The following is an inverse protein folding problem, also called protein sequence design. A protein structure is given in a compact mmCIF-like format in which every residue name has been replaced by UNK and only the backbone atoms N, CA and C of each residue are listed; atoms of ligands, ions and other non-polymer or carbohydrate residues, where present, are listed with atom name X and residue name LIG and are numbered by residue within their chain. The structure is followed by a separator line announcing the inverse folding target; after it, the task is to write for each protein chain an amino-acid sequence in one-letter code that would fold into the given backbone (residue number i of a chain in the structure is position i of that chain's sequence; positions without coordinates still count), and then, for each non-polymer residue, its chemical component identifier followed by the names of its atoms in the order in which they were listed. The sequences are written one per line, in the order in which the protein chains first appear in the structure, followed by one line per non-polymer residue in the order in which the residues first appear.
data_IF_274204372196
#
_entry.id   IF_274204372196
#
_cell.length_a   1.000
_cell.length_b   1.000
_cell.length_c   1.000
_cell.angle_alpha   90.00
_cell.angle_beta   90.00
_cell.angle_gamma   90.00
#
_symmetry.space_group_name_H-M   'P 1'
#
loop_
_entity.id
_entity.type
_entity.pdbx_description
1 polymer ?
#
# COMPACT_ATOMS: atom_id res chain seq x y z
N UNK A 1 -40.02 15.83 10.11
CA UNK A 1 -39.58 15.42 8.93
C UNK A 1 -38.42 13.91 8.86
N UNK A 2 -37.32 14.33 9.42
CA UNK A 2 -37.02 12.74 9.77
C UNK A 2 -38.03 11.53 10.65
N UNK A 3 -38.98 12.35 11.51
CA UNK A 3 -40.33 11.35 11.81
C UNK A 3 -40.91 10.81 10.75
N UNK A 4 -41.28 11.44 9.41
CA UNK A 4 -41.49 10.69 8.07
C UNK A 4 -41.06 10.02 7.57
N UNK A 5 -40.22 9.73 7.00
CA UNK A 5 -39.68 8.83 6.11
C UNK A 5 -39.07 7.75 6.83
N UNK A 6 -38.42 7.84 8.75
CA UNK A 6 -38.24 6.44 9.28
C UNK A 6 -39.63 6.04 9.82
N UNK A 7 -40.55 6.66 10.11
CA UNK A 7 -42.05 6.31 10.71
C UNK A 7 -42.53 5.45 9.05
N UNK A 8 -42.81 6.07 8.07
CA UNK A 8 -43.12 5.00 6.75
C UNK A 8 -42.37 4.00 6.54
N UNK A 9 -40.55 3.61 6.87
CA UNK A 9 -39.95 2.63 6.74
C UNK A 9 -40.42 1.85 8.00
N UNK A 10 -40.08 1.61 8.91
CA UNK A 10 -40.99 1.50 10.28
C UNK A 10 -42.19 1.19 10.29
N UNK A 11 -43.20 1.57 9.39
CA UNK A 11 -44.73 1.28 9.63
C UNK A 11 -44.80 0.31 8.05
N UNK A 12 -43.46 0.32 7.63
CA UNK A 12 -43.61 -0.97 5.97
C UNK A 12 -42.64 -1.98 6.55
N UNK A 13 -42.77 -2.00 7.71
CA UNK A 13 -42.28 -3.89 8.07
C UNK A 13 -40.82 -3.60 7.71
N UNK A 14 -39.65 -2.77 7.73
CA UNK A 14 -38.57 -2.38 7.39
C UNK A 14 -38.15 -2.47 5.85
N UNK A 15 -39.75 -2.57 4.94
CA UNK A 15 -39.29 -2.50 3.45
C UNK A 15 -39.73 -1.11 2.67
N UNK A 16 -38.89 -0.81 2.15
CA UNK A 16 -39.07 0.83 1.66
C UNK A 16 -39.88 0.59 0.71
N UNK A 17 -40.89 2.00 0.83
CA UNK A 17 -41.53 2.14 -0.22
C UNK A 17 -41.53 2.75 -1.18
N UNK A 18 -40.58 3.14 -1.34
CA UNK A 18 -40.08 4.10 -2.91
C UNK A 18 -38.33 3.86 -3.12
N UNK A 19 -37.89 3.73 -4.51
CA UNK A 19 -36.79 3.75 -4.66
C UNK A 19 -36.14 4.55 -4.27
N UNK A 20 -35.07 4.31 -3.34
CA UNK A 20 -34.41 5.54 -3.04
C UNK A 20 -32.96 6.05 -3.47
N UNK A 21 -32.83 5.42 -4.44
CA UNK A 21 -31.95 5.66 -5.41
C UNK A 21 -31.84 6.92 -6.52
N UNK A 22 -33.66 6.76 -6.44
CA UNK A 22 -33.92 8.54 -7.16
C UNK A 22 -33.49 9.28 -6.18
N UNK A 23 -33.10 9.43 -4.88
CA UNK A 23 -33.14 10.34 -3.93
C UNK A 23 -31.86 10.92 -3.93
N UNK A 24 -30.90 10.36 -4.81
CA UNK A 24 -29.46 10.96 -4.81
C UNK A 24 -29.58 11.33 -6.27
N UNK A 25 -30.33 11.69 -6.97
CA UNK A 25 -30.12 12.39 -8.17
C UNK A 25 -29.92 13.90 -7.88
N UNK A 26 -30.19 14.67 -6.87
CA UNK A 26 -30.11 15.96 -6.45
C UNK A 26 -28.44 16.16 -6.08
N UNK A 27 -27.54 15.01 -5.94
CA UNK A 27 -26.78 14.87 -4.79
C UNK A 27 -25.69 15.54 -6.42
N UNK A 28 -23.93 15.86 -5.78
CA UNK A 28 -23.40 16.24 -6.56
C UNK A 28 -22.68 14.90 -7.90
N UNK A 29 -22.44 15.29 -8.67
CA UNK A 29 -21.95 13.88 -9.74
C UNK A 29 -21.32 13.13 -9.17
N UNK A 30 -19.97 13.64 -8.78
CA UNK A 30 -18.53 12.96 -7.93
C UNK A 30 -19.64 12.19 -7.18
N UNK A 31 -20.29 12.70 -5.55
CA UNK A 31 -21.04 11.90 -4.89
C UNK A 31 -21.76 10.92 -5.52
N UNK A 32 -22.55 11.13 -6.56
CA UNK A 32 -23.57 9.71 -7.19
C UNK A 32 -22.44 8.92 -7.72
N UNK A 33 -21.44 9.37 -8.94
CA UNK A 33 -20.47 8.37 -9.23
C UNK A 33 -19.88 7.15 -8.01
N UNK A 34 -19.71 8.12 -7.12
CA UNK A 34 -18.48 6.86 -5.54
C UNK A 34 -20.01 5.94 -5.49
N UNK A 35 -20.97 6.40 -4.82
CA UNK A 35 -22.46 5.61 -4.65
C UNK A 35 -22.91 4.98 -5.16
N UNK A 36 -22.45 4.38 -6.44
CA UNK A 36 -22.93 3.35 -7.07
C UNK A 36 -22.67 1.99 -6.85
N UNK A 37 -23.72 1.47 -7.62
CA UNK A 37 -22.96 -0.08 -7.10
C UNK A 37 -21.43 -0.60 -7.52
N UNK A 38 -20.58 -1.54 -6.86
CA UNK A 38 -19.53 -1.94 -6.65
C UNK A 38 -18.72 -1.16 -5.95
N UNK A 39 -17.52 -1.59 -6.43
CA UNK A 39 -16.36 -1.04 -5.51
C UNK A 39 -16.29 0.69 -5.34
N UNK A 40 -16.03 0.70 -3.70
CA UNK A 40 -15.33 2.40 -4.17
C UNK A 40 -14.01 2.82 -3.77
N UNK A 41 -12.91 1.50 -3.48
CA UNK A 41 -11.51 1.63 -3.78
C UNK A 41 -11.64 1.72 -5.03
N UNK A 42 -12.06 1.03 -5.99
CA UNK A 42 -11.94 1.06 -7.61
C UNK A 42 -12.14 2.51 -8.12
N UNK A 43 -13.63 3.40 -7.70
CA UNK A 43 -13.94 4.35 -8.17
C UNK A 43 -13.10 5.55 -7.29
N UNK A 44 -12.37 5.54 -6.64
CA UNK A 44 -11.46 6.00 -5.35
C UNK A 44 -10.53 6.06 -6.07
N UNK A 45 -9.47 5.26 -6.15
CA UNK A 45 -8.57 4.91 -7.14
C UNK A 45 -8.45 5.77 -8.56
N UNK A 46 -9.39 5.46 -9.22
CA UNK A 46 -9.69 5.82 -10.46
C UNK A 46 -9.73 7.61 -11.10
N UNK A 47 -10.61 8.03 -9.61
CA UNK A 47 -10.62 9.51 -9.52
C UNK A 47 -9.38 10.12 -9.33
N UNK A 48 -8.24 9.40 -8.89
CA UNK A 48 -6.82 10.12 -8.52
C UNK A 48 -5.59 9.57 -9.43
N UNK A 49 -5.67 8.68 -10.46
CA UNK A 49 -5.42 8.39 -11.07
C UNK A 49 -4.02 7.22 -11.04
N UNK A 50 -5.07 6.52 -9.85
CA UNK A 50 -4.28 5.18 -9.35
C UNK A 50 -4.81 4.09 -10.04
N UNK A 51 -6.22 3.79 -10.32
CA UNK A 51 -6.67 2.84 -11.40
C UNK A 51 -6.37 1.38 -11.23
N UNK A 52 -5.12 1.22 -11.57
CA UNK A 52 -3.97 -0.31 -12.00
C UNK A 52 -3.77 -0.73 -10.36
N UNK A 53 -3.86 0.26 -9.36
CA UNK A 53 -3.45 -0.11 -8.34
C UNK A 53 -4.56 -0.77 -6.95
N UNK A 54 -5.90 -0.12 -7.66
CA UNK A 54 -6.67 -1.03 -7.28
C UNK A 54 -6.82 -2.11 -6.41
N UNK A 55 -6.58 -3.02 -7.32
CA UNK A 55 -6.35 -4.27 -6.67
C UNK A 55 -5.67 -4.60 -5.48
N UNK A 56 -4.54 -3.74 -5.70
CA UNK A 56 -3.30 -3.58 -4.44
C UNK A 56 -3.91 -3.30 -3.78
N UNK A 57 -4.47 -2.29 -3.26
CA UNK A 57 -5.29 -1.58 -2.22
C UNK A 57 -5.95 -2.38 -1.72
N UNK A 58 -7.02 -2.86 -2.06
CA UNK A 58 -8.27 -3.97 -1.94
C UNK A 58 -7.30 -5.08 -1.38
N UNK A 59 -6.30 -5.80 -1.92
CA UNK A 59 -5.48 -6.79 -1.37
C UNK A 59 -4.71 -6.82 -0.02
N UNK A 60 -4.60 -4.80 0.20
CA UNK A 60 -3.94 -5.03 1.60
C UNK A 60 -4.67 -4.57 2.60
N UNK A 61 -5.61 -3.41 1.81
CA UNK A 61 -6.70 -2.63 3.34
C UNK A 61 -8.45 -3.39 3.16
N UNK A 62 -8.39 -3.74 1.81
CA UNK A 62 -9.83 -4.32 1.91
C UNK A 62 -10.29 -3.06 1.03
N UNK A 63 -12.18 -3.34 1.27
CA UNK A 63 -12.78 -2.38 0.32
C UNK A 63 -14.00 -2.09 1.07
N UNK A 64 -14.87 -0.44 0.84
CA UNK A 64 -16.25 -1.02 0.84
C UNK A 64 -16.93 -0.67 -0.57
N UNK A 65 -18.02 -1.80 -0.50
CA UNK A 65 -18.91 -2.32 -1.65
C UNK A 65 -20.49 -1.53 -2.06
N UNK A 66 -20.75 -0.66 -2.45
CA UNK A 66 -21.54 -0.69 -2.78
C UNK A 66 -22.81 -1.85 -3.23
N UNK A 67 -23.89 -2.50 -2.37
CA UNK A 67 -24.75 -3.20 -3.43
C UNK A 67 -25.93 -2.43 -3.85
N UNK A 68 -26.26 -2.57 -4.65
CA UNK A 68 -27.58 -1.87 -5.33
C UNK A 68 -27.87 -2.70 -6.32
N UNK A 69 -29.13 -3.69 -6.14
CA UNK A 69 -29.66 -4.29 -7.13
C UNK A 69 -30.81 -3.94 -7.33
N UNK A 70 -31.40 -3.85 -8.75
CA UNK A 70 -32.24 -3.43 -9.63
C UNK A 70 -33.54 -3.33 -8.78
N UNK A 71 -33.77 -4.80 -7.97
CA UNK A 71 -35.24 -4.45 -6.87
C UNK A 71 -34.96 -4.07 -5.81
N UNK A 72 -33.68 -3.74 -5.59
CA UNK A 72 -33.17 -2.81 -4.01
C UNK A 72 -33.94 -1.61 -3.89
N UNK A 73 -34.39 -1.15 -2.77
CA UNK A 73 -34.82 0.40 -3.04
C UNK A 73 -34.05 0.99 -1.94
N UNK A 74 -32.79 0.34 -1.32
CA UNK A 74 -31.82 1.04 -0.46
C UNK A 74 -30.65 0.35 -0.93
N UNK A 75 -29.70 1.03 -1.49
CA UNK A 75 -28.66 0.86 -1.13
C UNK A 75 -27.90 0.07 -0.28
N UNK A 76 -27.02 -0.88 0.19
CA UNK A 76 -25.99 -1.12 1.21
C UNK A 76 -24.85 -1.40 1.37
N UNK A 77 -24.49 -0.50 1.86
CA UNK A 77 -22.82 -0.60 1.97
C UNK A 77 -22.22 -2.00 2.63
N UNK A 78 -21.41 -2.70 2.12
CA UNK A 78 -20.49 -3.84 3.05
C UNK A 78 -18.95 -3.69 2.80
N UNK A 79 -18.87 -3.76 4.02
CA UNK A 79 -17.24 -4.19 4.47
C UNK A 79 -16.70 -5.13 3.80
N UNK A 80 -15.47 -5.16 2.74
CA UNK A 80 -14.69 -6.35 2.27
C UNK A 80 -13.27 -6.23 3.09
N UNK A 81 -12.91 -7.57 3.46
CA UNK A 81 -12.15 -7.46 4.07
C UNK A 81 -10.94 -7.69 3.32
N UNK A 82 -9.60 -6.86 3.36
CA UNK A 82 -8.47 -7.36 2.71
C UNK A 82 -7.50 -8.86 2.45
N UNK A 83 -7.15 -9.05 1.70
CA UNK A 83 -6.77 -10.52 1.66
C UNK A 83 -6.10 -11.31 2.83
N UNK A 84 -6.36 -12.22 3.76
CA UNK A 84 -5.88 -13.30 4.89
C UNK A 84 -4.33 -13.48 4.53
N UNK A 85 -3.97 -13.71 3.51
CA UNK A 85 -2.79 -14.30 2.88
C UNK A 85 -1.22 -13.16 3.07
N UNK A 86 -1.60 -11.93 2.92
CA UNK A 86 -1.23 -10.77 3.10
C UNK A 86 -0.90 -10.57 4.94
N UNK A 87 0.47 -10.57 5.03
CA UNK A 87 1.07 -10.25 6.53
C UNK A 87 0.69 -9.19 6.79
N UNK A 88 -0.19 -8.67 7.99
CA UNK A 88 -0.80 -7.17 8.46
C UNK A 88 0.57 -6.93 8.70
N UNK A 89 0.67 -5.01 7.69
CA UNK A 89 1.64 -4.62 8.40
C UNK A 89 2.99 -5.13 8.14
N UNK A 90 3.64 -6.45 7.25
CA UNK A 90 4.90 -6.68 6.90
C UNK A 90 5.14 -5.99 5.40
N UNK A 91 6.32 -5.85 5.27
CA UNK A 91 6.98 -5.17 4.11
C UNK A 91 7.04 -7.25 3.31
N UNK A 92 7.56 -7.98 3.83
CA UNK A 92 7.84 -9.34 3.54
C UNK A 92 7.07 -9.73 2.23
N UNK A 93 5.97 -9.52 2.12
CA UNK A 93 5.66 -10.48 0.97
C UNK A 93 5.24 -9.69 -0.27
N UNK A 94 5.80 -7.96 -0.25
CA UNK A 94 5.74 -7.24 -1.71
C UNK A 94 7.11 -7.81 -1.88
N UNK A 95 7.99 -7.57 -1.07
CA UNK A 95 9.68 -7.77 -0.83
C UNK A 95 10.00 -9.12 -1.83
N UNK A 96 8.94 -9.73 -1.36
CA UNK A 96 9.45 -11.57 -1.87
C UNK A 96 8.78 -11.97 -2.55
N UNK A 97 7.63 -11.43 -2.84
CA UNK A 97 7.16 -11.55 -4.27
C UNK A 97 5.97 -12.89 -3.69
N UNK A 98 5.32 -12.75 -2.71
CA UNK A 98 4.19 -13.49 -2.16
C UNK A 98 2.78 -12.46 -2.07
N UNK A 99 3.06 -11.10 -2.05
CA UNK A 99 1.56 -10.38 -1.92
C UNK A 99 0.66 -10.90 -2.62
N UNK A 100 -1.05 -10.72 -2.31
CA UNK A 100 -1.91 -11.21 -3.04
C UNK A 100 -2.33 -9.84 -3.19
N UNK A 101 -3.71 -9.72 -4.22
CA UNK A 101 -3.85 -9.01 -4.55
C UNK A 101 -5.75 -9.16 -4.73
N UNK A 102 -6.74 -7.86 -4.63
CA UNK A 102 -7.81 -8.25 -4.54
C UNK A 102 -8.71 -7.85 -5.60
N UNK A 103 -9.21 -8.55 -6.62
CA UNK A 103 -9.76 -8.63 -7.99
C UNK A 103 -10.86 -7.98 -7.43
N UNK A 104 -11.72 -7.48 -8.10
CA UNK A 104 -13.25 -6.53 -8.34
C UNK A 104 -14.11 -7.70 -7.96
N UNK A 105 -13.37 -8.72 -8.40
CA UNK A 105 -14.77 -9.95 -8.59
C UNK A 105 -14.55 -10.67 -6.29
N UNK A 106 -13.56 -9.45 -5.74
CA UNK A 106 -13.37 -9.85 -4.35
C UNK A 106 -12.65 -11.47 -4.18
N UNK A 107 -11.84 -11.99 -5.21
CA UNK A 107 -11.09 -12.71 -5.25
C UNK A 107 -9.55 -12.25 -4.96
N UNK A 108 -9.05 -13.19 -3.85
CA UNK A 108 -7.40 -13.19 -3.48
C UNK A 108 -6.55 -13.81 -4.74
N UNK A 109 -6.04 -13.14 -5.11
CA UNK A 109 -4.91 -14.44 -6.25
C UNK A 109 -3.52 -13.50 -5.89
N UNK A 110 -2.60 -14.72 -6.64
CA UNK A 110 -1.59 -14.30 -6.63
C UNK A 110 -1.09 -13.07 -7.28
N UNK A 111 -0.22 -11.67 -6.92
CA UNK A 111 0.19 -10.88 -7.58
C UNK A 111 1.22 -11.09 -8.53
N UNK A 112 0.70 -10.58 -9.84
CA UNK A 112 1.39 -10.74 -10.92
C UNK A 112 3.08 -9.86 -10.81
N UNK A 113 3.27 -9.18 -9.98
CA UNK A 113 4.20 -8.02 -9.71
C UNK A 113 5.47 -9.43 -9.60
N UNK A 114 6.46 -8.58 -9.39
CA UNK A 114 7.80 -8.95 -9.70
C UNK A 114 8.06 -9.04 -7.88
N UNK A 115 9.04 -10.14 -7.72
CA UNK A 115 9.28 -9.48 -5.84
C UNK A 115 10.24 -8.03 -6.25
N UNK A 116 10.38 -7.35 -5.39
CA UNK A 116 10.95 -6.01 -5.16
C UNK A 116 12.72 -6.45 -5.34
N UNK A 117 12.64 -7.00 -4.37
CA UNK A 117 14.13 -7.52 -4.09
C UNK A 117 14.70 -8.40 -4.91
N UNK A 118 14.30 -8.82 -6.25
CA UNK A 118 14.39 -9.54 -7.73
C UNK A 118 14.77 -8.22 -8.73
N UNK A 119 13.71 -7.14 -8.54
CA UNK A 119 14.11 -6.21 -9.48
C UNK A 119 15.01 -5.27 -9.21
N UNK A 120 15.33 -5.24 -7.68
CA UNK A 120 16.83 -4.33 -7.35
C UNK A 120 17.76 -5.37 -7.52
N UNK A 121 17.50 -6.53 -7.06
CA UNK A 121 18.75 -7.14 -7.53
C UNK A 121 19.51 -6.85 -9.29
N UNK A 122 18.18 -6.79 -9.99
CA UNK A 122 18.66 -7.26 -11.52
C UNK A 122 19.12 -5.68 -11.75
N UNK A 123 18.96 -4.77 -11.05
CA UNK A 123 19.08 -3.03 -11.40
C UNK A 123 20.54 -2.73 -11.10
N UNK A 124 21.09 -3.90 -9.96
CA UNK A 124 22.26 -3.99 -9.10
C UNK A 124 23.77 -4.26 -9.84
N UNK A 125 22.79 -5.66 -10.66
CA UNK A 125 23.20 -6.75 -11.34
C UNK A 125 24.09 -5.85 -12.94
N UNK A 126 22.81 -5.30 -13.14
CA UNK A 126 23.06 -4.47 -14.62
C UNK A 126 24.43 -3.48 -14.03
N UNK A 127 24.23 -2.80 -13.15
CA UNK A 127 25.77 -1.92 -12.51
C UNK A 127 27.08 -2.33 -12.58
N UNK A 128 27.04 -3.32 -11.86
CA UNK A 128 28.15 -4.26 -11.64
C UNK A 128 28.55 -5.06 -12.63
N UNK A 129 28.21 -5.43 -13.81
CA UNK A 129 28.16 -6.19 -14.87
C UNK A 129 28.98 -4.99 -16.09
N UNK A 130 28.60 -3.71 -16.40
CA UNK A 130 29.11 -2.34 -16.65
C UNK A 130 30.15 -2.10 -15.94
N UNK A 131 30.35 -1.96 -14.36
CA UNK A 131 31.54 -1.88 -13.90
C UNK A 131 32.63 -2.92 -14.34
N UNK A 132 32.17 -4.20 -14.50
CA UNK A 132 33.20 -5.09 -14.42
C UNK A 132 33.85 -5.04 -15.98
N UNK A 133 32.86 -4.48 -17.12
CA UNK A 133 33.08 -4.54 -18.34
C UNK A 133 33.83 -3.20 -18.77
N UNK A 134 34.03 -2.20 -18.14
CA UNK A 134 34.16 -0.70 -18.18
C UNK A 134 33.12 0.21 -18.78
N UNK A 135 32.30 -0.70 -19.10
CA UNK A 135 31.16 0.28 -19.61
C UNK A 135 30.20 1.32 -18.95
N UNK A 136 30.23 2.62 -19.76
CA UNK A 136 29.24 3.66 -18.96
C UNK A 136 27.59 3.05 -18.44
N UNK A 137 27.56 3.55 -17.48
CA UNK A 137 26.04 3.79 -16.85
C UNK A 137 25.07 4.13 -17.57
N UNK A 138 24.08 3.18 -17.81
CA UNK A 138 22.53 3.74 -18.66
C UNK A 138 21.91 4.64 -17.86
N UNK A 139 21.02 5.51 -18.51
CA UNK A 139 20.13 6.26 -17.77
C UNK A 139 19.28 5.26 -16.44
N UNK A 140 18.58 4.33 -16.72
CA UNK A 140 17.55 3.56 -15.97
C UNK A 140 19.32 3.37 -14.63
N UNK A 141 20.27 2.58 -14.62
CA UNK A 141 20.89 2.42 -13.32
C UNK A 141 21.42 4.28 -12.65
N UNK A 142 21.15 5.37 -13.59
CA UNK A 142 21.66 6.29 -12.82
C UNK A 142 20.66 6.91 -12.62
N UNK A 143 19.21 6.66 -12.94
CA UNK A 143 18.31 6.84 -12.25
C UNK A 143 18.04 6.02 -10.87
N UNK A 144 18.21 4.78 -10.50
CA UNK A 144 18.39 3.65 -9.81
C UNK A 144 19.14 4.15 -8.98
N UNK A 145 20.38 4.75 -9.11
CA UNK A 145 21.04 5.16 -8.32
C UNK A 145 21.15 6.61 -7.16
N UNK A 146 20.40 7.65 -8.42
CA UNK A 146 19.76 9.01 -7.60
C UNK A 146 18.44 8.92 -6.84
N UNK A 147 17.77 7.50 -6.90
CA UNK A 147 16.19 7.48 -6.79
C UNK A 147 16.50 6.59 -5.09
N UNK A 148 18.10 6.24 -4.53
CA UNK A 148 17.97 5.88 -3.37
C UNK A 148 19.02 6.50 -2.71
N UNK A 149 18.57 6.65 -1.00
CA UNK A 149 19.57 7.45 -0.30
C UNK A 149 21.09 6.44 0.14
N UNK A 150 21.24 5.12 0.03
CA UNK A 150 21.81 4.03 0.26
C UNK A 150 23.43 4.98 -0.85
N UNK A 151 24.38 4.62 -0.76
CA UNK A 151 25.82 4.74 -1.67
C UNK A 151 25.86 3.89 -2.41
N UNK A 152 24.80 3.17 -3.29
CA UNK A 152 24.72 1.48 -3.60
C UNK A 152 25.69 1.49 -5.00
N UNK A 153 26.27 2.54 -5.55
CA UNK A 153 27.40 2.70 -6.63
C UNK A 153 28.61 2.29 -6.09
N UNK A 154 29.28 3.46 -4.89
CA UNK A 154 30.30 3.43 -4.04
C UNK A 154 30.49 1.86 -3.58
N UNK A 155 29.22 1.19 -2.80
CA UNK A 155 29.21 -0.30 -2.38
C UNK A 155 29.40 -1.08 -3.59
N UNK A 156 28.87 -1.30 -4.67
CA UNK A 156 29.16 -2.40 -5.87
C UNK A 156 30.16 -2.19 -6.62
N UNK A 157 31.12 -1.15 -6.82
CA UNK A 157 32.23 -0.75 -7.02
C UNK A 157 33.59 -1.58 -5.94
N UNK A 158 33.14 -1.12 -5.23
CA UNK A 158 34.26 -1.83 -3.76
C UNK A 158 34.08 -3.37 -4.10
N UNK A 159 33.34 -3.59 -4.38
CA UNK A 159 32.45 -4.92 -3.85
C UNK A 159 32.84 -5.71 -5.59
N UNK A 160 32.87 -5.26 -6.76
CA UNK A 160 33.87 -5.47 -7.59
C UNK A 160 35.61 -5.63 -7.47
N UNK A 161 36.30 -4.73 -7.13
CA UNK A 161 37.23 -4.63 -6.72
C UNK A 161 37.91 -5.63 -5.72
N UNK A 162 37.22 -5.98 -4.55
CA UNK A 162 37.35 -7.13 -3.84
C UNK A 162 36.70 -8.46 -4.18
N UNK A 163 36.52 -8.53 -5.47
CA UNK A 163 36.04 -9.75 -6.20
C UNK A 163 34.46 -10.01 -4.62
N UNK A 164 33.92 -9.55 -4.39
CA UNK A 164 33.00 -9.84 -3.30
C UNK A 164 31.69 -9.55 -3.73
N UNK A 165 31.10 -9.20 -5.16
CA UNK A 165 29.94 -8.86 -5.95
C UNK A 165 28.94 -9.42 -5.26
N UNK A 166 29.21 -10.73 -5.37
CA UNK A 166 27.92 -12.10 -5.79
C UNK A 166 27.26 -11.48 -4.22
N UNK A 167 27.78 -11.83 -3.59
CA UNK A 167 28.08 -11.39 -2.18
C UNK A 167 26.85 -10.70 -1.17
N UNK A 168 28.14 -9.50 -1.84
CA UNK A 168 26.96 -7.39 -2.22
C UNK A 168 25.56 -7.59 -2.73
N UNK A 169 25.56 -8.28 -3.94
CA UNK A 169 24.85 -8.12 -4.79
C UNK A 169 23.31 -8.76 -3.84
N UNK A 170 23.51 -10.10 -3.17
CA UNK A 170 22.38 -10.32 -2.58
C UNK A 170 22.36 -9.81 -0.85
N UNK A 171 23.24 -10.04 -0.35
CA UNK A 171 22.95 -8.74 0.89
C UNK A 171 22.20 -7.17 0.69
N UNK A 172 22.96 -6.40 -0.14
CA UNK A 172 22.29 -5.15 -0.85
C UNK A 172 20.85 -5.30 -1.20
N UNK A 173 20.61 -6.20 -2.08
CA UNK A 173 19.35 -6.14 -2.46
C UNK A 173 18.34 -6.30 -1.82
N UNK A 174 18.39 -7.26 -0.44
CA UNK A 174 17.90 -7.18 0.38
C UNK A 174 17.61 -5.95 1.05
N UNK A 175 18.33 -5.28 1.82
CA UNK A 175 18.74 -3.97 1.99
C UNK A 175 17.59 -3.20 1.31
N UNK A 176 18.56 -2.58 -0.16
CA UNK A 176 17.57 -1.77 -0.92
C UNK A 176 16.49 -2.27 -1.27
N UNK A 177 15.84 -3.50 -1.57
CA UNK A 177 14.74 -4.01 -2.00
C UNK A 177 13.44 -3.64 -0.57
N UNK A 178 13.96 -3.63 0.83
CA UNK A 178 13.34 -3.31 1.87
C UNK A 178 12.87 -1.62 1.75
N UNK A 179 13.70 -1.06 1.37
CA UNK A 179 13.46 0.80 1.57
C UNK A 179 12.76 0.78 0.49
N UNK A 180 12.77 0.36 -0.93
CA UNK A 180 12.13 0.38 -1.91
C UNK A 180 10.51 0.04 -1.19
N UNK A 181 10.21 -1.07 -1.25
CA UNK A 181 9.03 -1.77 -0.55
C UNK A 181 8.42 -0.79 0.56
N UNK A 182 9.20 -0.34 1.29
CA UNK A 182 8.79 0.83 2.45
C UNK A 182 8.10 1.98 1.74
N UNK A 183 9.12 2.48 0.53
CA UNK A 183 8.50 3.61 -0.09
C UNK A 183 7.01 3.30 -1.06
N UNK A 184 6.99 1.93 -1.49
CA UNK A 184 5.82 1.48 -2.60
C UNK A 184 4.87 1.44 -1.26
N UNK A 185 4.76 1.42 -0.05
CA UNK A 185 3.65 0.81 0.87
C UNK A 185 3.48 2.41 1.47
N UNK A 186 4.38 3.07 1.99
CA UNK A 186 3.64 4.74 1.87
C UNK A 186 3.28 5.79 0.77
N UNK A 187 3.67 5.05 -0.38
CA UNK A 187 3.07 6.30 -1.82
C UNK A 187 1.76 5.30 -1.50
N UNK A 188 1.06 4.17 -1.57
CA UNK A 188 0.13 3.40 -1.23
C UNK A 188 -0.60 4.02 -0.49
N UNK A 189 -0.48 4.18 0.77
CA UNK A 189 -1.23 4.68 2.11
C UNK A 189 -1.30 5.74 2.10
N UNK A 190 -0.45 7.17 1.99
CA UNK A 190 -0.52 8.27 1.62
C UNK A 190 -1.92 8.65 0.88
N UNK A 191 -1.53 7.96 -0.15
CA UNK A 191 -2.52 8.50 -2.09
C UNK A 191 -3.89 7.71 -1.62
N UNK A 192 -4.18 6.64 -0.76
CA UNK A 192 -5.43 6.55 -0.20
C UNK A 192 -5.98 7.08 0.62
N UNK A 193 -5.06 7.56 1.62
CA UNK A 193 -6.05 8.47 2.41
C UNK A 193 -6.14 10.04 1.67
N UNK A 194 -5.45 10.22 0.93
CA UNK A 194 -5.71 11.61 0.19
C UNK A 194 -6.98 11.43 -0.47
N UNK A 195 -6.52 10.16 -1.73
CA UNK A 195 -8.10 9.80 -2.22
C UNK A 195 -9.29 9.73 -1.09
N UNK A 196 -9.25 9.53 -0.15
CA UNK A 196 -10.15 9.32 0.97
C UNK A 196 -10.75 10.75 1.93
N UNK A 197 -10.19 10.92 2.06
CA UNK A 197 -10.47 12.59 2.59
C UNK A 197 -10.85 13.10 1.56
N UNK A 198 -10.55 13.33 0.65
CA UNK A 198 -11.52 14.30 -0.47
C UNK A 198 -12.85 13.72 -0.72
N UNK A 199 -12.87 12.29 -0.75
CA UNK A 199 -14.28 11.52 -0.62
C UNK A 199 -15.12 12.02 0.54
N UNK A 200 -14.33 12.32 1.58
CA UNK A 200 -15.41 12.73 2.55
C UNK A 200 -15.27 14.18 2.73
N UNK A 201 -14.86 15.02 2.38
CA UNK A 201 -14.98 16.52 1.56
C UNK A 201 -16.55 16.56 1.20
N UNK A 202 -15.86 15.73 0.25
CA UNK A 202 -17.89 15.73 -1.21
C UNK A 202 -18.82 15.27 -0.40
N UNK A 203 -18.34 14.63 0.42
CA UNK A 203 -19.83 13.84 1.41
C UNK A 203 -20.26 14.72 2.61
N UNK A 204 -19.11 15.24 3.08
CA UNK A 204 -19.56 15.90 4.30
C UNK A 204 -20.20 17.12 4.37
N UNK A 205 -19.79 18.32 2.73
CA UNK A 205 -20.17 19.41 2.25
C UNK A 205 -21.58 19.05 1.61
N UNK A 206 -22.48 19.44 2.10
CA UNK A 206 -23.82 19.75 1.61
C UNK A 206 -24.08 20.99 0.56
N UNK A 207 -23.72 20.42 -0.64
CA UNK A 207 -23.95 21.53 -1.87
C UNK A 207 -24.75 20.59 -2.61
N UNK A 208 -26.54 21.01 -2.92
CA UNK A 208 -27.27 20.41 -3.61
C UNK A 208 -26.87 20.98 -5.23
N UNK A 209 -26.54 20.11 -5.87
CA UNK A 209 -25.95 20.15 -7.06
C UNK A 209 -26.75 21.31 -7.84
N UNK A 210 -26.08 22.99 -8.06
CA UNK A 210 -27.18 23.78 -8.43
C UNK A 210 -27.65 23.67 -10.14
N UNK A 211 -27.16 22.89 -11.03
CA UNK A 211 -27.85 22.33 -12.12
C UNK A 211 -28.88 20.96 -12.49
N UNK A 212 -29.15 20.96 -10.69
CA UNK A 212 -30.44 19.39 -10.61
C UNK A 212 -30.99 19.80 -10.27
N UNK A 213 -31.50 21.46 -10.23
CA UNK A 213 -33.10 21.61 -9.86
C UNK A 213 -33.88 21.67 -8.63
N UNK A 214 -35.09 21.40 -8.84
CA UNK A 214 -35.85 20.47 -7.62
C UNK A 214 -35.44 19.09 -6.85
N UNK A 215 -34.28 18.76 -7.75
CA UNK A 215 -33.79 16.78 -7.56
C UNK A 215 -33.93 17.12 -5.84
N UNK A 216 -33.94 15.95 -5.14
CA UNK A 216 -33.65 15.64 -3.50
C UNK A 216 -32.20 15.32 -3.79
N UNK A 217 -31.38 15.93 -2.69
CA UNK A 217 -30.13 15.16 -2.83
C UNK A 217 -30.14 14.55 -1.20
N UNK A 218 -30.28 13.37 -0.94
CA UNK A 218 -30.10 12.53 0.87
C UNK A 218 -28.93 11.93 0.72
N UNK A 219 -28.12 13.02 1.16
CA UNK A 219 -26.56 11.99 1.52
C UNK A 219 -27.01 11.28 2.89
N UNK A 220 -27.61 11.41 3.41
CA UNK A 220 -27.96 11.01 4.61
C UNK A 220 -28.26 8.93 4.85
N UNK A 221 -28.85 8.74 3.36
CA UNK A 221 -29.44 7.51 3.04
C UNK A 221 -27.35 6.70 3.28
N UNK A 222 -26.30 7.39 2.91
CA UNK A 222 -25.48 6.67 2.93
C UNK A 222 -24.46 6.79 3.65
N UNK A 223 -24.85 7.07 4.72
CA UNK A 223 -23.98 7.12 6.07
C UNK A 223 -23.24 6.41 6.95
N UNK A 224 -24.05 4.91 6.85
CA UNK A 224 -23.08 3.51 6.95
C UNK A 224 -22.12 3.07 5.81
N UNK A 225 -22.38 3.86 4.76
CA UNK A 225 -21.39 3.34 3.67
C UNK A 225 -20.26 4.40 4.52
N UNK A 226 -20.80 5.00 4.78
CA UNK A 226 -19.52 6.70 4.67
C UNK A 226 -18.71 5.97 5.92
N UNK A 227 -19.48 5.71 6.98
CA UNK A 227 -18.51 5.20 8.34
C UNK A 227 -17.74 4.02 7.98
N UNK A 228 -18.02 3.28 6.92
CA UNK A 228 -17.22 1.77 6.53
C UNK A 228 -16.31 2.57 5.94
N UNK A 229 -16.26 3.58 5.25
CA UNK A 229 -14.93 4.14 4.21
C UNK A 229 -14.32 4.86 5.78
N UNK A 230 -15.07 5.55 6.32
CA UNK A 230 -14.22 6.27 7.50
C UNK A 230 -13.16 5.28 8.64
N UNK A 231 -13.69 4.04 8.74
CA UNK A 231 -13.08 2.35 9.05
C UNK A 231 -11.74 2.67 7.96
N UNK A 232 -12.16 2.33 6.46
CA UNK A 232 -10.67 1.84 5.24
C UNK A 232 -9.74 3.04 5.90
N UNK A 233 -10.18 4.48 6.52
CA UNK A 233 -9.28 5.69 6.27
C UNK A 233 -8.71 5.52 7.96
N UNK A 234 -8.84 4.90 8.81
CA UNK A 234 -8.79 4.81 10.23
C UNK A 234 -7.48 3.07 10.16
N UNK A 235 -8.17 2.49 8.81
CA UNK A 235 -7.12 1.21 9.01
C UNK A 235 -5.97 1.83 7.86
N UNK A 236 -5.58 2.45 7.02
CA UNK A 236 -4.49 3.28 6.36
C UNK A 236 -3.66 3.96 6.66
N UNK A 237 -4.21 4.59 7.64
CA UNK A 237 -3.55 5.70 9.02
C UNK A 237 -2.65 4.79 9.58
N UNK A 238 -3.34 4.06 10.40
CA UNK A 238 -3.06 2.54 11.31
C UNK A 238 -1.77 1.82 10.57
N UNK A 239 -1.89 1.13 9.42
CA UNK A 239 -0.88 1.22 8.44
C UNK A 239 0.07 1.31 8.29
N UNK A 240 0.05 2.20 8.13
CA UNK A 240 1.00 3.67 7.32
C UNK A 240 2.13 3.54 8.67
N UNK A 241 1.67 4.05 9.84
CA UNK A 241 2.47 4.05 11.50
C UNK A 241 3.07 2.59 11.03
N UNK A 242 2.58 1.35 11.12
CA UNK A 242 2.77 -0.08 11.78
C UNK A 242 3.91 -0.19 11.04
N UNK A 243 3.64 -0.10 9.36
CA UNK A 243 4.44 -0.49 8.20
C UNK A 243 6.09 0.44 8.46
N UNK A 244 5.83 1.99 9.07
CA UNK A 244 7.29 2.47 9.43
C UNK A 244 7.93 1.75 10.56
N UNK A 245 7.23 1.67 11.46
CA UNK A 245 7.90 0.68 12.62
C UNK A 245 8.18 -0.57 12.35
N UNK A 246 7.63 -1.02 11.58
CA UNK A 246 8.27 -2.61 10.99
C UNK A 246 9.52 -2.25 9.81
N UNK A 247 9.92 -1.90 9.24
CA UNK A 247 11.08 -0.79 8.98
C UNK A 247 11.98 -0.51 8.77
N UNK A 248 11.39 0.35 10.52
CA UNK A 248 12.67 0.74 11.23
C UNK A 248 13.31 -0.39 12.35
N UNK A 249 12.28 -1.65 12.90
CA UNK A 249 12.76 -2.77 13.66
C UNK A 249 13.55 -3.31 12.60
N UNK A 250 13.58 -3.86 11.50
CA UNK A 250 14.33 -4.26 10.55
C UNK A 250 15.68 -3.77 10.38
N UNK A 251 15.32 -2.30 9.88
CA UNK A 251 17.27 -1.69 10.17
C UNK A 251 17.76 -1.99 11.43
N UNK A 252 17.35 -1.90 12.74
CA UNK A 252 17.59 -2.01 13.78
C UNK A 252 18.36 -3.30 13.46
N UNK A 253 17.68 -4.25 13.15
CA UNK A 253 18.46 -5.60 12.96
C UNK A 253 19.26 -5.85 12.07
N UNK A 254 19.88 -5.11 11.27
CA UNK A 254 20.56 -5.07 10.39
C UNK A 254 21.84 -4.58 11.30
N UNK A 255 21.65 -2.97 11.54
CA UNK A 255 22.36 -2.74 12.84
C UNK A 255 23.25 -3.38 13.70
N UNK A 256 22.25 -4.13 14.68
CA UNK A 256 22.20 -5.12 15.71
C UNK A 256 23.61 -6.15 15.45
N UNK A 257 22.94 -6.73 14.32
CA UNK A 257 23.33 -8.12 13.38
C UNK A 257 25.14 -7.60 13.57
N UNK A 258 25.32 -6.64 12.76
CA UNK A 258 26.67 -5.68 12.16
C UNK A 258 27.65 -5.37 13.44
N UNK A 259 26.82 -4.93 14.43
CA UNK A 259 27.83 -4.97 15.55
C UNK A 259 28.05 -5.75 16.11
N UNK A 260 27.09 -7.06 16.15
CA UNK A 260 27.36 -8.35 16.62
C UNK A 260 28.63 -9.29 16.02
N UNK A 261 28.58 -8.77 14.70
CA UNK A 261 29.82 -9.86 13.59
C UNK A 261 31.27 -9.13 14.11
N UNK A 262 31.13 -7.53 13.91
CA UNK A 262 32.19 -6.61 14.53
C UNK A 262 32.98 -7.09 15.59
N UNK A 263 32.00 -7.25 17.28
CA UNK A 263 32.09 -7.63 18.17
C UNK A 263 33.24 -9.38 18.26
N UNK A 264 32.28 -10.50 17.42
CA UNK A 264 32.55 -11.34 17.28
C UNK A 264 34.49 -11.37 16.19
N UNK A 265 35.22 -10.60 15.34
CA UNK A 265 36.01 -10.55 14.57
C UNK A 265 36.85 -10.12 15.31
N UNK A 266 36.57 -9.20 16.37
CA UNK A 266 37.80 -8.42 16.93
C UNK A 266 37.97 -9.30 18.47
N UNK A 267 37.22 -10.02 19.19
CA UNK A 267 37.29 -11.11 19.99
C UNK A 267 38.50 -12.26 18.98
N UNK A 268 37.82 -12.81 17.58
CA UNK A 268 38.43 -13.38 17.41
C UNK A 268 40.55 -13.31 16.88
N UNK A 269 40.43 -11.86 16.52
CA UNK A 269 41.69 -11.13 16.48
C UNK A 269 42.31 -11.05 17.46
N UNK A 270 41.76 -10.67 18.76
CA UNK A 270 42.36 -10.70 20.03
C UNK A 270 43.02 -12.26 20.87
N UNK A 271 42.00 -13.21 20.46
CA UNK A 271 42.19 -14.50 20.64
C UNK A 271 43.80 -15.23 19.95
N UNK A 272 43.68 -14.87 18.45
CA UNK A 272 44.77 -14.77 17.36
C UNK A 272 45.91 -14.69 17.99
N UNK A 273 46.10 -13.08 18.27
CA UNK A 273 47.30 -12.21 18.71
C UNK A 273 47.71 -12.79 20.07
N UNK A 274 47.36 -13.40 20.98
CA UNK A 274 47.11 -13.77 22.53
C UNK A 274 47.82 -15.10 22.37
N UNK A 275 47.24 -15.80 21.19
CA UNK A 275 48.14 -17.18 21.24
C UNK A 275 49.52 -17.27 20.34
N UNK A 276 49.47 -16.16 18.99
CA UNK A 276 50.64 -15.70 18.85
C UNK A 276 51.57 -15.58 19.62
N UNK A 277 51.30 -14.44 20.36
CA UNK A 277 52.42 -14.07 21.58
C UNK A 277 52.61 -15.21 22.68
N UNK A 278 51.69 -16.57 22.97
CA UNK A 278 52.13 -17.40 24.00
C UNK A 278 52.78 -18.01 23.27
N UNK A 279 52.73 -18.66 22.20
CA UNK A 279 53.77 -18.82 21.28
C UNK A 279 55.27 -19.08 21.26
N UNK A 280 55.40 -18.00 21.28
CA UNK A 280 56.77 -17.01 21.50
C UNK A 280 57.65 -16.65 23.26
N UNK A 281 57.10 -18.20 23.80
CA UNK A 281 57.66 -17.98 25.30
C UNK A 281 58.49 -19.36 25.10
#
# INVERSE_FOLDING_TARGET
MWSDTTSKIKAADDKPIADLKSMISGCPADFRDLMQHGSIVERAAKKVGMGDYADTIRGYMGDVWIESKTNDKIPVAKSITSCPQNKKFSLDDMLNGRAYVKTIDQQCVPSGSRPVRTVVYQKMESIVSRIKNNQPLTSDNQAFINQTNIPVYTILKQAVVTGQDTVTLNVLSELVGLYYTYFIFTDLYRNTENTFDKVNEMVSTPLADPSAGSKPCRMDLFKPAIAKFDDLITQARDASTKVEAAYNSRLQSYTLNQGFIKSFETQERQDQSDRAAGGLR
#
